data_IF_484621957823
#
_entry.id   IF_484621957823
#
_cell.length_a   1.000
_cell.length_b   1.000
_cell.length_c   1.000
_cell.angle_alpha   90.00
_cell.angle_beta   90.00
_cell.angle_gamma   90.00
#
_symmetry.space_group_name_H-M   'P 1'
#
loop_
_entity.id
_entity.type
_entity.pdbx_description
1 polymer ?
#
# COMPACT_ATOMS: atom_id res chain seq x y z
N UNK A 1 -25.83 -9.38 2.91
CA UNK A 1 -25.08 -8.43 3.26
C UNK A 1 -24.99 -7.60 2.32
N UNK A 2 -24.92 -6.10 2.46
CA UNK A 2 -24.58 -4.87 1.56
C UNK A 2 -23.04 -4.70 1.56
N UNK A 3 -22.32 -4.52 0.46
CA UNK A 3 -20.84 -4.91 0.57
C UNK A 3 -21.14 -3.59 -0.16
N UNK A 4 -20.12 -2.30 -0.08
CA UNK A 4 -19.56 -1.06 -0.27
C UNK A 4 -18.47 -1.26 -0.95
N UNK A 5 -18.34 -0.56 -2.36
CA UNK A 5 -17.41 -0.27 -2.71
C UNK A 5 -16.78 1.25 -3.19
N UNK A 6 -15.64 1.27 -2.67
CA UNK A 6 -14.93 3.31 -3.00
C UNK A 6 -14.10 2.66 -3.64
N UNK A 7 -14.47 4.03 -4.52
CA UNK A 7 -13.46 4.11 -5.94
C UNK A 7 -12.89 5.60 -6.03
N UNK A 8 -11.51 6.39 -6.29
CA UNK A 8 -11.67 7.06 -7.25
C UNK A 8 -12.31 7.76 -8.11
N UNK A 9 -12.47 9.00 -7.84
CA UNK A 9 -13.60 9.84 -8.85
C UNK A 9 -12.95 9.64 -10.52
N UNK A 10 -11.59 9.65 -10.47
CA UNK A 10 -10.78 9.60 -11.98
C UNK A 10 -9.53 8.97 -11.68
N UNK A 11 -8.42 8.45 -12.49
CA UNK A 11 -7.51 7.87 -12.64
C UNK A 11 -6.54 7.93 -14.17
N UNK A 12 -5.77 8.36 -14.28
CA UNK A 12 -5.28 8.07 -15.24
C UNK A 12 -3.51 7.50 -15.29
N UNK A 13 -3.69 6.61 -16.44
CA UNK A 13 -2.64 5.53 -16.39
C UNK A 13 -1.54 5.45 -17.75
N UNK A 14 -0.15 5.55 -17.38
CA UNK A 14 0.35 5.34 -18.66
C UNK A 14 1.55 6.65 -18.54
N UNK A 15 2.74 6.51 -19.80
CA UNK A 15 3.43 7.15 -19.57
C UNK A 15 3.27 8.43 -19.91
N UNK A 16 3.63 9.59 -19.10
CA UNK A 16 3.23 10.87 -19.07
C UNK A 16 1.69 11.35 -18.86
N UNK A 17 1.41 10.21 -18.02
CA UNK A 17 -0.36 10.56 -17.06
C UNK A 17 -0.22 11.97 -16.17
N UNK A 18 0.80 11.95 -15.48
CA UNK A 18 1.24 13.73 -15.37
C UNK A 18 0.77 15.02 -15.53
N UNK A 19 0.60 14.30 -16.68
CA UNK A 19 0.45 16.14 -17.77
C UNK A 19 -1.10 16.26 -17.54
N UNK A 20 -1.76 15.42 -17.43
CA UNK A 20 -2.99 15.70 -17.13
C UNK A 20 -3.64 16.39 -15.41
N UNK A 21 -2.53 16.58 -14.88
CA UNK A 21 -2.58 17.42 -13.72
C UNK A 21 -3.01 18.44 -14.01
N UNK A 22 -2.97 19.08 -14.99
CA UNK A 22 -3.00 20.64 -15.11
C UNK A 22 -4.17 20.50 -15.90
N UNK A 23 -4.85 19.38 -16.61
CA UNK A 23 -6.20 19.44 -17.21
C UNK A 23 -7.31 19.88 -15.93
N UNK A 24 -6.86 18.44 -15.11
CA UNK A 24 -7.43 18.27 -13.90
C UNK A 24 -7.94 19.12 -12.98
N UNK A 25 -6.86 19.93 -12.94
CA UNK A 25 -6.68 21.02 -11.65
C UNK A 25 -7.52 22.44 -11.94
N UNK A 26 -7.74 22.46 -13.62
CA UNK A 26 -8.55 23.95 -13.91
C UNK A 26 -9.92 23.27 -14.83
N UNK A 27 -9.70 22.18 -14.73
CA UNK A 27 -11.87 21.22 -14.69
C UNK A 27 -12.03 21.68 -13.57
N UNK A 28 -11.62 21.69 -12.45
CA UNK A 28 -12.14 21.88 -11.11
C UNK A 28 -11.81 23.13 -10.18
N UNK A 29 -11.39 23.87 -10.82
CA UNK A 29 -11.09 25.15 -10.60
C UNK A 29 -9.94 25.17 -9.54
N UNK A 30 -9.43 24.93 -9.38
CA UNK A 30 -8.36 24.93 -8.43
C UNK A 30 -6.94 25.61 -8.49
N UNK A 31 -6.58 26.88 -7.93
CA UNK A 31 -5.70 27.97 -8.13
C UNK A 31 -4.16 27.26 -7.58
N UNK A 32 -4.35 26.77 -6.06
CA UNK A 32 -2.82 26.53 -5.51
C UNK A 32 -2.94 25.44 -4.74
N UNK A 33 -2.14 24.88 -5.50
CA UNK A 33 -1.48 23.11 -5.00
C UNK A 33 -0.49 23.17 -3.57
N UNK A 34 -1.05 22.87 -2.86
CA UNK A 34 0.07 22.28 -1.63
C UNK A 34 0.69 20.84 -2.13
N UNK A 35 1.76 20.97 -2.19
CA UNK A 35 2.84 19.47 -2.91
C UNK A 35 3.27 19.15 -2.06
N UNK A 36 3.16 18.06 -1.25
CA UNK A 36 3.57 16.87 -0.48
C UNK A 36 4.64 16.13 -1.25
N UNK A 37 5.59 15.82 -0.61
CA UNK A 37 6.89 15.15 -1.19
C UNK A 37 7.87 15.25 -0.67
N UNK A 38 8.38 13.95 -0.68
CA UNK A 38 9.66 13.64 0.30
C UNK A 38 10.77 14.15 -0.13
N UNK A 39 11.95 14.34 0.64
CA UNK A 39 13.37 15.44 0.38
C UNK A 39 14.33 14.47 -0.74
N UNK A 40 14.04 13.17 -0.85
CA UNK A 40 14.70 12.52 -1.50
C UNK A 40 14.42 12.54 -3.05
N UNK A 41 12.82 12.74 -2.98
CA UNK A 41 12.47 12.90 -4.76
C UNK A 41 12.79 14.17 -5.28
N UNK A 42 12.75 15.07 -3.99
CA UNK A 42 13.11 16.57 -4.17
C UNK A 42 14.65 16.67 -4.87
N UNK A 43 15.23 16.05 -4.27
CA UNK A 43 16.32 15.81 -4.64
C UNK A 43 17.59 15.50 -5.48
N UNK A 44 16.61 14.38 -6.15
CA UNK A 44 16.52 13.24 -7.46
C UNK A 44 15.74 14.12 -8.65
N UNK A 45 15.49 15.47 -8.51
CA UNK A 45 14.19 15.93 -9.56
C UNK A 45 13.10 15.19 -9.76
N UNK A 46 12.53 14.16 -9.35
CA UNK A 46 11.19 13.30 -9.53
C UNK A 46 10.31 14.22 -8.83
N UNK A 47 9.77 14.83 -8.15
CA UNK A 47 8.96 15.84 -7.99
C UNK A 47 9.11 17.16 -8.65
N UNK A 48 10.17 17.42 -9.38
CA UNK A 48 10.36 18.27 -10.14
C UNK A 48 9.46 18.36 -11.79
N UNK A 49 9.34 17.11 -11.88
CA UNK A 49 8.26 16.52 -13.41
C UNK A 49 7.02 16.97 -13.07
N UNK A 50 6.37 17.16 -11.59
CA UNK A 50 5.24 17.31 -11.44
C UNK A 50 4.78 18.73 -11.53
N UNK A 51 6.39 19.67 -10.59
CA UNK A 51 6.26 20.98 -10.54
C UNK A 51 6.29 21.76 -12.32
N UNK A 52 7.42 21.40 -12.86
CA UNK A 52 7.47 21.77 -14.35
C UNK A 52 5.54 21.77 -15.00
N UNK A 53 5.03 20.67 -14.70
CA UNK A 53 3.46 20.65 -15.52
C UNK A 53 2.84 21.67 -14.67
N UNK A 54 2.98 22.06 -13.31
CA UNK A 54 2.29 23.26 -12.58
C UNK A 54 2.49 24.44 -13.09
N UNK A 55 3.86 24.71 -13.10
CA UNK A 55 4.77 25.98 -14.31
C UNK A 55 4.24 25.91 -15.44
N UNK A 56 4.26 25.30 -16.24
CA UNK A 56 4.04 25.20 -17.54
C UNK A 56 2.29 25.20 -17.71
N UNK A 57 1.72 25.42 -16.80
CA UNK A 57 0.13 25.85 -16.67
C UNK A 57 -0.37 26.71 -16.00
N UNK A 58 0.93 27.58 -15.61
CA UNK A 58 0.71 28.55 -14.82
C UNK A 58 -0.15 28.63 -13.85
N UNK A 59 -0.03 27.40 -12.96
CA UNK A 59 -0.84 26.91 -11.72
C UNK A 59 0.16 27.44 -10.61
N UNK A 60 -0.13 27.89 -9.21
CA UNK A 60 0.94 27.91 -8.57
C UNK A 60 0.81 27.01 -7.85
N UNK A 61 1.82 26.94 -6.69
CA UNK A 61 2.11 26.09 -5.54
C UNK A 61 3.19 26.36 -4.41
N UNK A 62 3.22 25.51 -3.12
CA UNK A 62 3.45 25.49 -2.41
C UNK A 62 4.01 24.37 -1.83
N UNK A 63 5.41 23.82 -1.40
CA UNK A 63 6.23 22.86 -1.76
C UNK A 63 6.41 22.19 -0.08
N UNK A 64 5.53 21.25 0.37
CA UNK A 64 5.91 20.76 1.72
C UNK A 64 6.68 19.52 2.18
N UNK A 65 7.96 20.05 2.30
CA UNK A 65 9.00 18.41 2.23
C UNK A 65 9.08 17.72 3.78
N UNK A 66 8.76 17.86 4.83
CA UNK A 66 9.19 17.35 5.86
C UNK A 66 8.10 16.00 6.05
N UNK A 67 8.34 15.43 4.69
CA UNK A 67 7.94 13.95 4.84
C UNK A 67 9.24 12.88 5.15
N UNK A 68 9.18 12.06 6.03
CA UNK A 68 9.93 10.80 6.57
C UNK A 68 9.23 9.50 6.10
N UNK A 69 10.10 8.45 5.78
CA UNK A 69 10.28 7.47 6.19
C UNK A 69 8.93 7.07 7.58
N UNK A 70 7.46 6.06 7.54
CA UNK A 70 6.81 5.76 8.75
C UNK A 70 6.66 7.47 9.36
N UNK A 71 5.57 7.97 8.63
CA UNK A 71 5.67 9.30 8.87
C UNK A 71 4.36 9.26 10.45
N UNK A 72 5.23 10.57 11.41
CA UNK A 72 4.69 10.71 12.77
C UNK A 72 3.87 11.41 13.12
N UNK A 73 2.52 11.76 13.80
CA UNK A 73 2.16 12.68 14.42
C UNK A 73 2.80 14.00 14.07
N UNK A 74 3.79 14.25 14.41
CA UNK A 74 4.32 15.69 14.23
C UNK A 74 4.74 16.23 12.78
N UNK A 75 4.74 15.43 12.12
CA UNK A 75 5.09 15.46 10.12
C UNK A 75 3.75 16.00 9.89
N UNK A 76 2.15 15.35 10.44
CA UNK A 76 0.79 15.82 10.45
C UNK A 76 0.83 16.74 10.82
N UNK A 77 1.12 16.84 11.99
CA UNK A 77 0.87 18.31 12.51
C UNK A 77 1.25 19.53 12.31
N UNK A 78 2.84 19.57 12.06
CA UNK A 78 3.50 20.39 11.25
C UNK A 78 2.54 20.84 9.80
N UNK A 79 2.63 19.79 8.86
CA UNK A 79 1.81 19.81 7.75
C UNK A 79 0.21 20.56 7.68
N UNK A 80 -0.36 20.15 8.64
CA UNK A 80 -1.47 20.36 9.09
C UNK A 80 -1.10 22.40 9.42
N UNK A 81 -0.39 22.93 9.69
CA UNK A 81 0.40 24.21 9.82
C UNK A 81 0.57 24.50 8.57
N UNK A 82 1.34 24.71 7.96
CA UNK A 82 1.52 24.74 6.54
C UNK A 82 0.93 24.80 5.86
N UNK A 83 -0.15 23.97 5.48
CA UNK A 83 -1.42 23.99 4.50
C UNK A 83 -1.77 25.20 5.14
N UNK A 84 -2.42 25.00 6.46
CA UNK A 84 -2.83 26.61 6.74
C UNK A 84 -2.87 27.78 6.80
N UNK A 85 -1.23 27.97 6.22
CA UNK A 85 -0.58 29.24 5.97
C UNK A 85 -0.45 29.23 4.63
N UNK A 86 -0.35 28.44 3.70
CA UNK A 86 -0.22 28.63 2.43
C UNK A 86 -1.21 28.62 1.63
N UNK A 87 -2.55 28.81 1.83
CA UNK A 87 -3.51 29.84 1.40
C UNK A 87 -4.09 28.41 0.29
N UNK A 88 -3.60 27.12 0.05
CA UNK A 88 -3.72 26.02 -0.89
C UNK A 88 -5.30 25.83 -1.03
N UNK A 89 -5.53 25.07 -2.17
CA UNK A 89 -7.23 24.73 -1.91
C UNK A 89 -7.45 23.36 -2.54
N UNK A 90 -6.09 22.53 -3.06
CA UNK A 90 -5.98 21.33 -2.88
C UNK A 90 -4.78 20.99 -2.59
N UNK A 91 -4.12 19.42 -2.66
CA UNK A 91 -3.02 18.97 -2.43
C UNK A 91 -2.60 17.90 -3.32
N UNK A 92 -1.47 18.12 -3.75
CA UNK A 92 -0.98 16.82 -4.47
C UNK A 92 0.13 16.07 -3.70
N UNK A 93 -0.42 14.91 -3.83
CA UNK A 93 0.90 13.69 -2.97
C UNK A 93 1.62 13.39 -3.76
N UNK A 94 3.26 13.95 -3.93
CA UNK A 94 4.38 13.01 -4.64
C UNK A 94 4.82 12.33 -3.62
N UNK A 95 4.59 10.55 -4.00
CA UNK A 95 5.93 9.79 -3.30
C UNK A 95 5.15 8.14 -3.28
N UNK A 96 6.00 7.37 -2.46
CA UNK A 96 5.69 6.46 -2.05
C UNK A 96 4.49 6.74 -0.75
N UNK A 97 4.27 5.49 0.01
CA UNK A 97 2.73 5.67 1.01
C UNK A 97 2.85 6.63 2.21
N UNK A 98 4.14 6.82 2.40
CA UNK A 98 4.62 7.81 3.59
C UNK A 98 4.26 9.47 3.41
N UNK A 99 4.36 9.56 1.58
CA UNK A 99 3.74 10.86 1.44
C UNK A 99 1.90 10.88 1.45
N UNK A 100 1.72 10.00 0.68
CA UNK A 100 -0.03 9.91 0.57
C UNK A 100 -0.33 9.69 2.02
N UNK A 101 -0.29 8.80 2.91
CA UNK A 101 -0.51 8.37 4.25
C UNK A 101 -0.66 10.14 5.17
N UNK A 102 0.79 11.14 4.94
CA UNK A 102 0.46 12.59 5.25
C UNK A 102 -0.18 13.52 4.89
N UNK A 103 -0.15 13.37 3.36
CA UNK A 103 -1.13 14.17 3.21
C UNK A 103 -2.59 14.01 3.22
N UNK A 104 -3.02 12.78 3.24
CA UNK A 104 -4.18 12.12 3.88
C UNK A 104 -5.01 12.69 5.01
N UNK A 105 -4.14 12.65 6.02
CA UNK A 105 -3.56 12.59 7.44
C UNK A 105 -3.92 14.19 7.26
N UNK A 106 -3.08 15.16 6.64
CA UNK A 106 -3.37 16.51 6.95
C UNK A 106 -4.77 17.16 6.18
N UNK A 107 -5.17 16.48 5.11
CA UNK A 107 -6.46 16.73 4.50
C UNK A 107 -7.51 16.40 5.41
N UNK A 108 -7.96 15.12 5.80
CA UNK A 108 -9.06 15.15 7.13
C UNK A 108 -8.99 16.28 7.72
N UNK A 109 -7.67 16.13 8.94
CA UNK A 109 -7.69 17.43 10.02
C UNK A 109 -7.89 18.62 9.55
N UNK A 110 -7.99 18.73 8.22
CA UNK A 110 -8.20 20.66 7.67
C UNK A 110 -9.89 20.76 7.33
N UNK A 111 -10.42 19.61 6.89
CA UNK A 111 -12.11 19.53 7.07
C UNK A 111 -12.53 18.86 8.14
N UNK A 112 -12.05 18.76 9.37
CA UNK A 112 -12.64 17.84 10.16
C UNK A 112 -11.44 18.09 11.57
N UNK A 113 -11.97 19.78 11.71
CA UNK A 113 -10.96 20.06 13.25
C UNK A 113 -10.65 19.38 14.21
N UNK A 114 -11.95 18.72 14.82
CA UNK A 114 -12.22 18.05 16.00
C UNK A 114 -11.19 17.01 16.04
N UNK A 115 -10.80 16.14 14.87
CA UNK A 115 -9.87 15.49 15.20
C UNK A 115 -8.20 15.81 14.83
N UNK A 116 -7.87 17.26 14.73
CA UNK A 116 -6.63 17.89 15.30
C UNK A 116 -5.67 16.82 16.10
N UNK A 117 -6.32 15.95 16.95
CA UNK A 117 -5.58 14.89 17.57
C UNK A 117 -5.50 13.92 16.73
N UNK A 118 -4.38 13.62 16.06
CA UNK A 118 -4.04 12.28 15.10
C UNK A 118 -3.83 10.93 15.42
N UNK A 119 -4.47 10.73 16.85
CA UNK A 119 -4.82 9.52 17.47
C UNK A 119 -6.00 9.16 17.34
N UNK A 120 -7.11 10.38 17.62
CA UNK A 120 -8.55 10.44 17.03
C UNK A 120 -9.15 9.50 15.75
N UNK A 121 -7.91 9.31 14.75
CA UNK A 121 -8.35 9.31 13.93
C UNK A 121 -7.64 7.62 13.79
N UNK A 122 -7.62 6.77 14.12
CA UNK A 122 -7.15 5.75 14.36
C UNK A 122 -8.49 4.22 14.76
N UNK A 123 -8.08 4.10 14.02
CA UNK A 123 -9.22 2.78 13.13
C UNK A 123 -10.17 3.30 12.01
N UNK A 124 -11.50 3.32 12.56
CA UNK A 124 -12.53 3.98 11.82
C UNK A 124 -13.40 5.22 12.46
N UNK A 125 -12.57 6.20 11.93
CA UNK A 125 -13.22 7.62 12.62
C UNK A 125 -14.71 8.06 12.07
N UNK A 126 -15.46 8.60 13.06
CA UNK A 126 -16.39 9.01 12.25
C UNK A 126 -16.23 10.23 12.02
N UNK A 127 -15.96 11.09 10.84
CA UNK A 127 -15.44 11.93 10.41
C UNK A 127 -17.21 12.26 9.26
N UNK A 128 -16.99 13.76 9.16
CA UNK A 128 -18.52 14.57 8.42
C UNK A 128 -18.07 15.13 7.28
N UNK A 129 -16.88 15.44 6.96
CA UNK A 129 -16.36 15.94 5.65
C UNK A 129 -15.59 15.26 5.47
N UNK A 130 -15.90 15.78 3.67
CA UNK A 130 -14.20 14.51 2.52
C UNK A 130 -13.09 15.45 3.12
N UNK A 131 -12.23 14.49 2.80
CA UNK A 131 -10.67 15.40 2.83
C UNK A 131 -11.09 16.44 1.87
N UNK A 132 -9.66 17.73 2.27
CA UNK A 132 -9.20 18.50 0.89
C UNK A 132 -9.06 17.67 -0.17
N UNK A 133 -9.34 18.25 -1.37
CA UNK A 133 -9.32 17.50 -2.27
C UNK A 133 -7.86 16.93 -2.66
N UNK A 134 -7.47 15.40 -3.01
CA UNK A 134 -5.60 15.15 -3.27
C UNK A 134 -5.93 14.31 -4.25
N UNK A 135 -4.93 14.67 -5.33
CA UNK A 135 -3.93 14.74 -6.64
C UNK A 135 -3.27 13.92 -5.95
N UNK A 136 -2.86 12.50 -6.28
CA UNK A 136 -2.59 11.43 -6.14
C UNK A 136 -0.95 11.39 -6.85
N UNK A 137 0.27 11.22 -6.84
CA UNK A 137 0.80 10.84 -7.89
C UNK A 137 1.67 9.42 -7.13
N UNK A 138 1.71 8.56 -7.36
CA UNK A 138 2.74 7.64 -6.90
C UNK A 138 4.40 7.47 -7.34
N UNK A 139 5.17 7.06 -6.45
CA UNK A 139 6.15 6.94 -7.12
C UNK A 139 7.04 5.12 -6.51
N UNK A 140 6.01 4.61 -6.12
CA UNK A 140 6.07 3.52 -5.95
C UNK A 140 5.62 2.57 -6.40
N UNK A 141 5.52 1.28 -6.80
CA UNK A 141 4.22 0.26 -7.13
C UNK A 141 4.22 -0.95 -6.25
N UNK A 142 3.62 -0.38 -5.15
CA UNK A 142 3.14 -1.16 -3.80
C UNK A 142 2.28 -1.04 -3.44
N UNK A 143 1.75 0.14 -2.54
CA UNK A 143 1.13 0.48 -1.23
C UNK A 143 -0.07 0.67 -1.82
N UNK A 144 -0.41 0.94 -3.26
CA UNK A 144 -1.65 1.56 -3.80
C UNK A 144 -2.47 3.12 -3.20
N UNK A 145 -1.67 3.68 -2.41
CA UNK A 145 -2.02 4.37 -2.01
C UNK A 145 -2.96 5.62 -1.85
N UNK A 146 -2.57 5.42 -3.24
CA UNK A 146 -3.46 6.72 -4.69
C UNK A 146 -4.87 6.26 -4.80
N UNK A 147 -5.16 5.09 -4.12
CA UNK A 147 -6.51 4.56 -4.68
C UNK A 147 -7.09 4.28 -3.70
N UNK A 148 -6.28 3.79 -2.06
CA UNK A 148 -7.12 3.49 -0.92
C UNK A 148 -7.66 4.28 -0.11
N UNK A 149 -8.74 4.06 1.00
CA UNK A 149 -9.35 4.71 1.98
C UNK A 149 -8.68 4.21 3.42
N UNK A 150 -7.11 3.83 3.02
CA UNK A 150 -6.20 3.44 4.19
C UNK A 150 -5.13 4.41 4.37
N UNK A 151 -4.97 5.02 5.63
CA UNK A 151 -3.38 5.60 5.60
C UNK A 151 -3.03 4.94 7.37
N UNK A 152 -1.64 4.96 7.37
CA UNK A 152 -0.68 4.71 8.14
C UNK A 152 0.63 6.17 9.05
N UNK A 153 -0.56 6.20 10.35
CA UNK A 153 0.53 7.24 10.87
C UNK A 153 1.01 6.64 12.19
N UNK A 154 2.83 7.03 12.56
CA UNK A 154 3.37 6.30 13.28
C UNK A 154 3.18 7.46 14.45
N UNK A 155 3.14 6.70 16.03
CA UNK A 155 2.72 7.25 17.37
C UNK A 155 4.38 6.80 17.72
N UNK A 156 4.94 8.02 18.21
CA UNK A 156 6.66 7.39 18.08
C UNK A 156 6.46 7.69 19.74
N UNK A 157 5.47 8.00 20.72
CA UNK A 157 5.35 8.09 21.90
C UNK A 157 4.95 6.34 22.44
N UNK A 158 4.17 5.97 21.94
CA UNK A 158 4.11 4.42 22.07
C UNK A 158 4.64 3.44 21.15
N UNK A 159 5.25 3.27 20.23
CA UNK A 159 6.41 2.82 19.78
C UNK A 159 5.36 1.93 18.49
N UNK A 160 4.26 2.20 17.76
CA UNK A 160 2.82 1.52 17.23
C UNK A 160 2.45 2.27 16.02
N UNK A 161 2.18 1.61 14.78
CA UNK A 161 1.70 2.26 13.75
C UNK A 161 0.21 2.37 14.48
N UNK A 162 -0.49 3.75 13.98
CA UNK A 162 -2.18 3.62 13.72
C UNK A 162 -2.12 3.56 12.47
N UNK A 163 -3.49 2.25 12.20
CA UNK A 163 -4.12 2.11 10.94
C UNK A 163 -5.18 3.06 10.86
N UNK A 164 -5.55 3.90 10.02
CA UNK A 164 -6.62 5.05 10.01
C UNK A 164 -7.19 4.25 8.72
N UNK A 165 -9.26 4.25 8.75
CA UNK A 165 -9.51 4.08 7.71
C UNK A 165 -10.48 5.06 7.34
N UNK A 166 -10.77 5.76 6.50
CA UNK A 166 -11.78 6.86 6.29
C UNK A 166 -12.01 6.62 4.93
N UNK A 167 -13.52 6.20 4.32
CA UNK A 167 -13.77 6.94 3.08
C UNK A 167 -13.60 7.98 2.37
N UNK A 168 -13.85 8.68 3.25
CA UNK A 168 -13.51 10.38 2.88
C UNK A 168 -12.12 10.79 2.43
N UNK A 169 -11.05 9.91 2.55
CA UNK A 169 -9.68 10.17 2.55
C UNK A 169 -9.44 9.88 1.49
N UNK A 170 -9.87 9.35 0.76
CA UNK A 170 -9.37 8.82 -0.98
C UNK A 170 -9.22 9.78 -1.73
N UNK A 171 -8.04 9.63 -2.48
CA UNK A 171 -7.98 10.86 -3.71
C UNK A 171 -8.43 10.58 -4.77
N UNK A 172 -9.07 12.21 -5.13
CA UNK A 172 -9.87 12.45 -5.96
C UNK A 172 -9.41 11.94 -7.31
N UNK A 173 -8.16 12.23 -7.40
CA UNK A 173 -7.43 11.30 -9.03
C UNK A 173 -6.13 11.05 -8.47
N UNK A 174 -5.89 9.83 -9.19
CA UNK A 174 -4.61 9.55 -9.01
C UNK A 174 -3.82 9.68 -10.74
N UNK A 175 -2.95 9.71 -10.67
CA UNK A 175 -2.03 9.54 -11.18
C UNK A 175 -1.05 8.83 -11.57
N UNK A 176 -0.97 7.83 -12.27
CA UNK A 176 -0.39 6.02 -12.30
C UNK A 176 0.55 6.51 -13.56
N UNK A 177 1.93 6.95 -13.09
CA UNK A 177 3.18 7.38 -14.69
C UNK A 177 3.83 6.48 -14.20
N UNK A 178 4.28 5.35 -15.00
CA UNK A 178 5.65 4.56 -14.82
C UNK A 178 7.19 5.22 -14.58
N UNK A 179 7.01 6.74 -15.36
CA UNK A 179 8.26 7.43 -15.32
C UNK A 179 8.18 7.82 -14.21
N UNK A 180 7.36 7.97 -13.08
CA UNK A 180 7.58 8.39 -11.97
C UNK A 180 7.90 7.40 -11.05
N UNK A 181 7.96 6.76 -11.40
CA UNK A 181 8.42 5.17 -10.70
C UNK A 181 10.01 4.35 -11.13
N UNK A 182 10.15 4.87 -12.41
CA UNK A 182 11.70 4.47 -12.71
C UNK A 182 12.97 4.46 -12.26
N UNK A 183 12.85 5.51 -11.60
CA UNK A 183 13.97 6.13 -10.18
C UNK A 183 14.27 4.61 -9.32
N UNK A 184 13.15 4.04 -8.53
CA UNK A 184 13.11 3.25 -7.61
C UNK A 184 14.00 1.95 -8.02
N UNK A 185 15.30 2.31 -6.69
CA UNK A 185 16.46 1.23 -6.63
C UNK A 185 15.77 -0.51 -6.88
N UNK A 186 16.68 -1.41 -7.37
CA UNK A 186 16.08 -2.78 -7.13
C UNK A 186 15.47 -3.38 -5.98
N UNK A 187 16.39 -2.85 -4.62
CA UNK A 187 15.92 -3.63 -3.79
C UNK A 187 14.30 -2.95 -3.36
N UNK A 188 14.22 -2.35 -3.50
CA UNK A 188 13.01 -1.04 -3.04
C UNK A 188 11.39 -1.31 -4.36
N UNK A 189 12.14 -1.61 -4.93
CA UNK A 189 11.30 -2.43 -6.18
C UNK A 189 10.75 -3.71 -6.22
N UNK A 190 12.02 -4.84 -5.76
CA UNK A 190 11.40 -6.19 -5.09
C UNK A 190 10.57 -6.10 -3.96
N UNK A 191 11.08 -5.38 -3.01
CA UNK A 191 10.53 -4.95 -1.89
C UNK A 191 8.96 -4.46 -1.76
N UNK A 192 8.29 -3.33 -3.01
CA UNK A 192 7.48 -2.70 -2.71
C UNK A 192 6.39 -3.83 -3.59
N UNK A 193 6.87 -4.15 -4.75
CA UNK A 193 6.13 -5.06 -5.74
C UNK A 193 6.00 -6.25 -4.71
N UNK A 194 6.59 -7.15 -3.89
CA UNK A 194 6.07 -8.25 -2.92
C UNK A 194 4.63 -7.67 -2.14
N UNK A 195 5.01 -6.87 -1.63
CA UNK A 195 3.74 -5.84 -0.86
C UNK A 195 2.68 -6.34 -2.01
N UNK A 196 2.74 -5.24 -2.93
CA UNK A 196 1.87 -5.63 -3.77
C UNK A 196 0.97 -6.66 -3.67
N UNK A 197 2.05 -7.88 -4.22
CA UNK A 197 1.69 -9.25 -4.64
C UNK A 197 0.75 -9.82 -3.35
N UNK A 198 1.49 -9.14 -2.26
CA UNK A 198 0.76 -9.65 -0.83
C UNK A 198 -0.76 -8.95 -0.76
N UNK A 199 -0.82 -7.94 -1.16
CA UNK A 199 -2.05 -7.17 -1.15
C UNK A 199 -2.90 -8.00 -1.57
N UNK A 200 -2.51 -8.37 -3.22
CA UNK A 200 -3.62 -8.92 -3.90
C UNK A 200 -3.77 -10.19 -3.40
N UNK A 201 -2.58 -10.86 -2.95
CA UNK A 201 -3.37 -12.49 -2.19
C UNK A 201 -4.27 -12.35 -0.83
N UNK A 202 -3.86 -11.58 -0.09
CA UNK A 202 -4.77 -11.55 0.97
C UNK A 202 -6.04 -11.14 0.90
N UNK A 203 -6.01 -9.91 0.21
CA UNK A 203 -7.51 -9.05 -0.49
C UNK A 203 -8.24 -10.15 -1.03
N UNK A 204 -7.64 -11.42 -2.12
CA UNK A 204 -8.32 -12.09 -2.56
C UNK A 204 -8.83 -13.21 -1.61
N UNK A 205 -8.31 -14.14 -0.37
CA UNK A 205 -8.70 -14.80 0.04
C UNK A 205 -8.93 -14.16 1.75
N UNK A 206 -9.19 -12.80 1.97
CA UNK A 206 -10.00 -12.35 3.41
C UNK A 206 -11.26 -12.57 3.09
N UNK A 207 -11.66 -12.85 3.87
CA UNK A 207 -13.01 -12.99 5.09
C UNK A 207 -13.89 -12.14 4.38
N UNK A 208 -13.81 -10.56 3.68
CA UNK A 208 -14.41 -9.55 3.54
C UNK A 208 -14.69 -9.90 1.83
N UNK A 209 -13.55 -10.56 1.17
CA UNK A 209 -13.38 -10.87 -0.19
C UNK A 209 -15.36 -11.77 -1.00
N UNK A 210 -15.45 -10.67 -1.94
CA UNK A 210 -16.18 -11.23 -2.75
C UNK A 210 -16.37 -10.88 -4.41
N UNK A 211 -17.19 -11.17 -5.26
CA UNK A 211 -16.86 -11.55 -6.70
C UNK A 211 -16.24 -10.76 -7.61
N UNK A 212 -16.56 -9.36 -6.80
CA UNK A 212 -16.18 -7.71 -7.65
C UNK A 212 -14.75 -7.48 -6.76
N UNK A 213 -14.68 -7.70 -5.44
CA UNK A 213 -13.32 -7.41 -5.31
C UNK A 213 -12.04 -9.00 -5.61
N UNK A 214 -12.60 -10.09 -5.36
CA UNK A 214 -11.71 -11.01 -6.57
C UNK A 214 -11.36 -10.95 -7.98
N UNK A 215 -12.00 -10.16 -8.42
CA UNK A 215 -11.74 -9.84 -10.40
C UNK A 215 -10.85 -9.04 -10.05
N UNK A 216 -10.29 -7.95 -9.18
CA UNK A 216 -9.25 -7.27 -8.93
C UNK A 216 -8.43 -8.02 -8.74
N UNK A 217 -8.31 -8.26 -7.81
CA UNK A 217 -7.38 -9.33 -7.02
C UNK A 217 -6.30 -10.36 -7.84
N UNK A 218 -7.05 -11.34 -8.64
CA UNK A 218 -6.47 -12.30 -9.73
C UNK A 218 -6.04 -11.35 -10.65
N UNK A 219 -6.98 -10.58 -11.07
CA UNK A 219 -6.20 -9.43 -12.34
C UNK A 219 -4.42 -9.24 -11.96
N UNK A 220 -4.85 -8.09 -10.81
CA UNK A 220 -3.57 -7.81 -10.13
C UNK A 220 -2.07 -8.81 -10.04
N UNK A 221 -2.82 -10.30 -8.95
CA UNK A 221 -1.47 -11.56 -9.24
C UNK A 221 -1.40 -11.29 -10.48
N UNK A 222 -1.76 -11.15 -11.70
CA UNK A 222 -1.42 -12.07 -12.75
C UNK A 222 -0.38 -11.30 -13.09
N UNK A 223 -0.86 -9.76 -13.58
CA UNK A 223 -0.23 -8.70 -13.93
C UNK A 223 1.36 -8.57 -12.78
N UNK A 224 1.18 -8.40 -11.73
CA UNK A 224 2.20 -8.60 -10.94
C UNK A 224 2.87 -9.80 -10.87
N UNK A 225 2.74 -11.08 -11.10
CA UNK A 225 4.13 -12.48 -11.02
C UNK A 225 3.95 -11.76 -12.72
N UNK A 226 3.98 -11.80 -13.93
CA UNK A 226 4.10 -11.32 -15.14
C UNK A 226 5.30 -10.38 -14.75
N UNK A 227 5.47 -9.16 -14.40
CA UNK A 227 5.92 -8.32 -14.67
C UNK A 227 7.20 -7.78 -13.49
N UNK A 228 6.86 -8.41 -12.10
CA UNK A 228 8.11 -7.68 -10.72
C UNK A 228 9.05 -8.05 -11.38
N UNK A 229 10.02 -8.82 -11.93
CA UNK A 229 11.25 -9.61 -12.22
C UNK A 229 11.52 -8.39 -13.50
N UNK A 230 11.19 -8.01 -14.57
CA UNK A 230 11.37 -7.03 -15.55
C UNK A 230 10.74 -5.63 -14.60
N UNK A 231 10.50 -5.11 -13.69
CA UNK A 231 10.26 -4.29 -12.94
C UNK A 231 11.56 -3.80 -12.34
N UNK A 232 12.18 -5.30 -11.98
CA UNK A 232 13.43 -4.96 -10.65
C UNK A 232 14.74 -4.76 -11.72
N UNK A 233 14.51 -5.51 -13.03
CA UNK A 233 15.52 -5.30 -14.17
C UNK A 233 15.28 -4.01 -14.89
N UNK A 234 14.36 -2.64 -14.40
CA UNK A 234 14.23 -1.47 -14.88
C UNK A 234 13.67 -1.54 -16.22
N UNK A 235 13.08 -2.34 -16.41
CA UNK A 235 12.14 -2.59 -18.12
C UNK A 235 10.95 -2.04 -18.08
N UNK A 236 11.09 -0.48 -19.46
CA UNK A 236 9.53 -0.19 -19.28
C UNK A 236 8.52 -0.74 -19.27
N UNK A 237 8.39 -1.98 -19.81
CA UNK A 237 6.98 -3.22 -20.02
C UNK A 237 7.15 -3.33 -18.31
N UNK A 238 8.29 -3.71 -17.57
CA UNK A 238 7.76 -4.11 -16.09
C UNK A 238 7.58 -2.79 -15.42
N UNK A 239 7.91 -1.81 -15.53
CA UNK A 239 7.72 -0.46 -15.18
C UNK A 239 6.02 -0.35 -14.68
N UNK A 240 5.56 -0.52 -16.24
CA UNK A 240 4.13 -0.20 -16.58
C UNK A 240 3.37 -1.22 -16.55
N UNK A 241 3.81 -2.74 -16.14
CA UNK A 241 2.85 -3.26 -15.64
C UNK A 241 2.83 -3.29 -14.02
N UNK A 242 3.87 -3.28 -13.12
CA UNK A 242 3.65 -2.81 -11.82
C UNK A 242 3.04 -1.51 -11.47
N UNK A 243 3.15 -0.67 -12.32
CA UNK A 243 2.33 0.50 -11.79
C UNK A 243 0.78 -0.19 -11.76
N UNK A 244 0.51 -0.61 -13.13
CA UNK A 244 -0.94 -0.96 -13.26
C UNK A 244 -1.47 -2.10 -11.98
N UNK A 245 -0.79 -3.10 -11.74
CA UNK A 245 -1.13 -4.57 -10.95
C UNK A 245 -0.91 -3.77 -9.35
N UNK A 246 -0.13 -3.23 -9.18
CA UNK A 246 -0.45 -2.50 -7.77
C UNK A 246 -1.68 -1.45 -7.41
N UNK A 247 -2.01 -0.62 -8.36
CA UNK A 247 -3.09 -0.14 -8.33
C UNK A 247 -4.40 -0.78 -8.12
N UNK A 248 -4.61 -1.68 -9.37
CA UNK A 248 -5.23 -2.89 -9.42
C UNK A 248 -5.59 -3.92 -7.94
N UNK A 249 -4.51 -4.02 -7.35
CA UNK A 249 -4.67 -4.85 -5.93
C UNK A 249 -5.17 -3.56 -5.13
N UNK A 250 -5.18 -2.62 -5.07
CA UNK A 250 -5.15 -1.45 -4.18
C UNK A 250 -6.95 -1.26 -4.41
N UNK A 251 -7.28 -1.16 -5.88
CA UNK A 251 -9.00 -1.30 -5.90
C UNK A 251 -9.72 -2.25 -5.24
N UNK A 252 -8.95 -3.79 -4.70
CA UNK A 252 -9.54 -4.54 -4.30
C UNK A 252 -9.45 -4.56 -2.65
N UNK A 253 -8.49 -4.79 -2.10
CA UNK A 253 -7.81 -4.96 -0.71
C UNK A 253 -8.75 -3.43 0.16
N UNK A 254 -8.76 -2.03 -0.54
CA UNK A 254 -9.45 -1.25 0.07
C UNK A 254 -10.35 -1.47 0.59
N UNK A 255 -11.58 -1.61 0.12
CA UNK A 255 -12.89 -2.27 0.31
C UNK A 255 -13.01 -3.35 0.75
N UNK A 256 -11.83 -4.47 0.98
CA UNK A 256 -12.44 -5.33 1.90
C UNK A 256 -11.41 -6.03 2.88
N UNK A 257 -10.54 -5.45 2.66
CA UNK A 257 -9.24 -5.67 4.05
C UNK A 257 -8.75 -6.90 3.61
N UNK A 258 -7.60 -6.90 4.64
CA UNK A 258 -6.65 -7.90 4.62
C UNK A 258 -6.34 -9.06 5.50
N UNK A 259 -4.97 -9.56 6.16
CA UNK A 259 -4.94 -10.48 7.03
C UNK A 259 -4.07 -10.62 7.84
N UNK A 260 -3.02 -12.10 8.23
CA UNK A 260 -2.59 -11.94 9.28
C UNK A 260 -0.87 -11.52 8.91
N UNK A 261 -0.27 -11.91 7.68
CA UNK A 261 0.75 -11.18 6.82
C UNK A 261 1.05 -10.27 7.26
N UNK A 262 -0.14 -8.98 6.66
CA UNK A 262 -0.14 -7.73 7.35
C UNK A 262 0.34 -7.28 9.05
N UNK A 263 -0.39 -8.07 9.18
CA UNK A 263 -1.09 -7.62 10.82
C UNK A 263 1.08 -8.47 11.64
N UNK A 264 1.62 -8.94 11.21
CA UNK A 264 2.95 -9.90 11.70
C UNK A 264 3.88 -9.07 10.79
N UNK A 265 3.72 -8.28 9.99
CA UNK A 265 4.70 -7.06 8.97
C UNK A 265 4.73 -5.58 9.87
N UNK A 266 3.74 -5.22 10.05
CA UNK A 266 3.64 -4.10 11.09
C UNK A 266 4.39 -3.83 12.22
N UNK A 267 4.48 -5.01 13.27
CA UNK A 267 5.24 -5.01 14.17
C UNK A 267 6.53 -5.01 14.08
N UNK A 268 7.08 -5.81 13.27
CA UNK A 268 8.94 -5.67 12.60
C UNK A 268 8.89 -4.42 12.28
N UNK A 269 8.22 -3.47 11.24
CA UNK A 269 8.59 -1.92 11.03
C UNK A 269 8.44 -1.18 12.34
N UNK A 270 7.67 -1.49 13.46
CA UNK A 270 7.82 -0.46 14.37
C UNK A 270 8.75 -1.19 15.68
N UNK A 271 9.66 -2.11 15.54
CA UNK A 271 10.51 -2.77 16.58
C UNK A 271 11.80 -2.36 16.24
N UNK A 272 11.96 -2.87 14.61
CA UNK A 272 13.19 -3.28 14.24
C UNK A 272 13.30 -2.26 12.55
N UNK A 273 12.75 -0.95 12.97
CA UNK A 273 12.49 0.02 11.25
C UNK A 273 12.50 -1.07 9.80
N UNK A 274 11.74 -2.59 10.18
CA UNK A 274 12.34 -3.36 8.90
C UNK A 274 11.49 -2.63 7.85
N UNK A 275 11.81 -2.43 6.54
CA UNK A 275 11.05 -2.05 5.37
C UNK A 275 9.54 -2.77 5.24
N UNK A 276 8.46 -2.11 4.61
CA UNK A 276 7.36 -3.15 5.28
C UNK A 276 7.19 -3.87 4.34
N UNK A 277 7.50 -3.90 2.96
CA UNK A 277 7.55 -4.76 1.64
C UNK A 277 8.67 -5.84 2.26
N UNK A 278 9.87 -6.03 2.81
CA UNK A 278 10.33 -7.19 2.92
C UNK A 278 9.71 -7.64 3.86
N UNK A 279 9.34 -7.12 4.80
CA UNK A 279 9.02 -8.35 5.71
C UNK A 279 7.38 -8.64 5.11
N UNK A 280 6.50 -8.38 4.51
CA UNK A 280 5.25 -9.04 4.09
C UNK A 280 6.01 -10.08 3.03
N UNK A 281 7.11 -9.99 2.24
CA UNK A 281 7.28 -10.93 1.28
C UNK A 281 7.79 -12.07 1.74
N UNK A 282 8.71 -12.16 3.27
CA UNK A 282 9.09 -13.08 3.93
C UNK A 282 7.98 -13.68 4.70
N UNK A 283 7.06 -13.24 4.91
CA UNK A 283 6.02 -13.84 5.88
C UNK A 283 4.57 -14.26 5.12
N UNK A 284 4.74 -13.96 4.04
CA UNK A 284 3.69 -14.39 2.95
C UNK A 284 3.76 -15.78 2.65
N UNK A 285 4.88 -16.60 1.83
CA UNK A 285 4.53 -17.90 1.91
C UNK A 285 4.28 -18.99 3.46
N UNK A 286 4.43 -18.64 4.66
CA UNK A 286 3.98 -19.37 5.66
C UNK A 286 2.70 -18.91 5.95
N UNK A 287 2.44 -17.59 6.00
CA UNK A 287 0.85 -17.38 6.29
C UNK A 287 0.33 -18.13 5.28
N UNK A 288 0.66 -17.77 3.79
CA UNK A 288 -0.47 -19.30 2.48
C UNK A 288 -0.46 -20.30 3.47
N UNK A 289 0.55 -21.32 3.56
CA UNK A 289 0.88 -22.93 3.92
C UNK A 289 -0.13 -22.49 4.99
N UNK A 290 -0.25 -21.68 6.29
CA UNK A 290 -1.29 -21.44 7.48
C UNK A 290 -2.61 -21.65 6.81
N UNK A 291 -3.42 -20.95 5.71
CA UNK A 291 -4.55 -20.16 5.36
C UNK A 291 -5.08 -21.34 4.71
N UNK A 292 -4.71 -22.30 3.46
CA UNK A 292 -4.76 -22.88 2.24
C UNK A 292 -5.91 -23.19 2.39
N UNK A 293 -5.94 -24.21 3.57
CA UNK A 293 -7.19 -25.44 3.84
C UNK A 293 -8.73 -24.27 4.24
N UNK A 294 -8.66 -22.96 5.11
CA UNK A 294 -9.82 -22.48 5.06
C UNK A 294 -9.68 -21.66 4.11
N UNK A 295 -9.28 -21.92 2.37
CA UNK A 295 -9.41 -20.84 1.37
C UNK A 295 -10.56 -21.51 0.56
N UNK A 296 -10.78 -22.58 0.28
CA UNK A 296 -11.65 -23.65 -0.44
C UNK A 296 -10.96 -23.90 -1.95
N UNK A 297 -11.21 -23.18 -3.14
CA UNK A 297 -10.58 -23.60 -4.10
C UNK A 297 -9.83 -22.51 -4.81
N UNK A 298 -9.22 -21.39 -3.74
CA UNK A 298 -8.89 -19.55 -3.91
C UNK A 298 -7.28 -20.10 -4.47
N UNK A 299 -6.74 -21.24 -3.85
CA UNK A 299 -5.35 -21.38 -3.93
C UNK A 299 -5.20 -22.21 -5.80
N UNK A 300 -6.04 -22.62 -6.32
CA UNK A 300 -5.89 -22.65 -7.90
C UNK A 300 -5.82 -22.16 -8.57
N UNK A 301 -6.92 -20.98 -8.39
CA UNK A 301 -6.99 -19.52 -9.13
C UNK A 301 -5.61 -18.95 -9.10
N UNK A 302 -5.04 -18.84 -7.29
CA UNK A 302 -4.08 -17.89 -7.43
C UNK A 302 -2.97 -18.70 -8.14
N UNK A 303 -2.45 -19.69 -7.66
CA UNK A 303 -1.51 -20.83 -9.11
C UNK A 303 -1.87 -20.11 -10.34
N UNK A 304 -2.95 -20.76 -10.93
CA UNK A 304 -3.25 -19.87 -12.36
C UNK A 304 -2.65 -18.69 -12.61
N UNK A 305 -3.07 -17.69 -12.02
CA UNK A 305 -2.86 -16.24 -11.99
C UNK A 305 -0.87 -15.94 -11.86
N UNK A 306 -0.53 -16.76 -10.81
CA UNK A 306 1.09 -16.96 -11.10
C UNK A 306 1.50 -17.57 -12.02
N UNK A 307 1.00 -18.19 -13.03
CA UNK A 307 1.27 -18.75 -14.59
C UNK A 307 1.37 -20.25 -14.56
N UNK A 308 1.05 -20.56 -13.49
CA UNK A 308 1.11 -22.47 -13.09
C UNK A 308 0.47 -22.74 -14.61
N UNK A 309 0.51 -23.65 -15.28
CA UNK A 309 -0.28 -24.36 -15.81
C UNK A 309 -0.71 -25.81 -15.69
N UNK A 310 -2.03 -26.53 -16.13
CA UNK A 310 -2.46 -27.62 -15.79
C UNK A 310 -3.19 -27.55 -14.41
N UNK A 311 -3.44 -26.65 -13.60
CA UNK A 311 -4.06 -26.86 -12.56
C UNK A 311 -5.74 -27.18 -12.20
N UNK A 312 -6.14 -27.67 -13.16
CA UNK A 312 -7.86 -28.15 -13.64
C UNK A 312 -7.63 -29.74 -13.38
N UNK A 313 -6.41 -29.91 -13.45
CA UNK A 313 -5.80 -31.73 -13.52
C UNK A 313 -5.47 -32.25 -12.15
N UNK A 314 -4.89 -30.73 -11.01
CA UNK A 314 -4.37 -30.61 -9.95
C UNK A 314 -5.33 -31.05 -8.74
N UNK A 315 -4.97 -32.07 -7.69
CA UNK A 315 -5.69 -32.26 -6.36
C UNK A 315 -5.74 -30.61 -5.64
N UNK A 316 -6.63 -30.84 -4.77
CA UNK A 316 -6.43 -29.59 -3.53
C UNK A 316 -4.64 -29.09 -3.37
N UNK A 317 -3.75 -30.22 -2.96
CA UNK A 317 -2.61 -30.33 -2.01
C UNK A 317 -2.09 -29.77 -3.49
N UNK A 318 -1.98 -30.09 -4.76
CA UNK A 318 -0.86 -30.14 -5.55
C UNK A 318 -0.88 -28.64 -5.69
N UNK A 319 -2.35 -28.26 -6.48
CA UNK A 319 -2.47 -26.97 -6.94
C UNK A 319 -2.16 -25.67 -5.26
N UNK A 320 -2.83 -25.95 -4.39
CA UNK A 320 -2.16 -24.81 -3.11
C UNK A 320 -0.83 -25.38 -3.07
N UNK A 321 -0.10 -26.10 -2.99
CA UNK A 321 1.88 -26.20 -2.99
C UNK A 321 2.01 -25.57 -4.80
N UNK A 322 1.26 -25.84 -5.60
CA UNK A 322 1.88 -24.98 -6.78
C UNK A 322 1.87 -23.18 -6.64
N UNK A 323 1.09 -23.55 -5.87
CA UNK A 323 0.72 -21.44 -5.82
C UNK A 323 1.72 -20.80 -4.55
N UNK A 324 2.10 -21.46 -3.90
CA UNK A 324 2.55 -21.08 -2.35
C UNK A 324 4.28 -21.20 -3.42
N UNK A 325 4.65 -22.14 -4.26
CA UNK A 325 6.17 -22.49 -4.47
C UNK A 325 5.81 -21.60 -5.57
N UNK A 326 4.75 -20.97 -6.25
CA UNK A 326 5.59 -20.02 -7.72
C UNK A 326 5.61 -18.29 -6.60
N UNK A 327 4.69 -18.36 -5.39
CA UNK A 327 4.99 -16.88 -4.48
C UNK A 327 6.86 -17.19 -4.03
N UNK A 328 7.42 -18.33 -3.31
CA UNK A 328 8.74 -18.95 -3.27
C UNK A 328 9.90 -18.81 -4.47
N UNK A 329 9.36 -18.94 -5.61
CA UNK A 329 9.69 -18.09 -6.45
C UNK A 329 10.13 -17.35 -7.00
N UNK A 330 9.20 -16.41 -6.76
CA UNK A 330 8.61 -14.92 -7.29
C UNK A 330 10.04 -14.40 -6.48
N UNK A 331 9.70 -14.71 -5.35
CA UNK A 331 10.69 -13.43 -4.10
C UNK A 331 12.27 -13.86 -4.70
N UNK A 332 12.55 -15.46 -4.53
CA UNK A 332 14.02 -15.54 -4.30
C UNK A 332 14.44 -15.20 -5.91
N UNK A 333 14.06 -15.10 -6.99
CA UNK A 333 14.65 -14.88 -8.13
C UNK A 333 14.43 -13.37 -8.26
N UNK A 334 13.87 -12.79 -7.28
CA UNK A 334 14.06 -11.00 -7.09
C UNK A 334 14.90 -11.05 -5.74
N UNK A 335 15.29 -12.07 -5.33
CA UNK A 335 16.53 -11.59 -4.05
C UNK A 335 15.52 -10.70 -2.98
N UNK A 336 14.75 -11.35 -2.35
CA UNK A 336 13.94 -11.43 -1.17
C UNK A 336 14.66 -12.21 -0.13
N UNK A 337 15.17 -11.88 0.92
CA UNK A 337 15.54 -13.05 2.15
C UNK A 337 14.41 -14.06 2.23
N UNK A 338 14.87 -15.46 2.59
CA UNK A 338 14.26 -16.61 2.91
C UNK A 338 13.27 -16.78 4.34
N UNK A 339 13.91 -15.98 5.30
CA UNK A 339 13.56 -15.96 6.72
C UNK A 339 13.67 -14.59 7.43
N UNK A 340 13.37 -14.41 8.75
CA UNK A 340 13.69 -13.29 9.92
C UNK A 340 14.67 -13.60 10.95
N UNK A 341 15.85 -14.49 10.47
CA UNK A 341 16.68 -14.66 11.13
C UNK A 341 17.70 -13.59 11.27
N UNK A 342 17.78 -12.95 10.46
CA UNK A 342 18.83 -11.31 10.37
C UNK A 342 18.42 -10.69 11.18
N UNK A 343 16.68 -10.80 11.30
CA UNK A 343 16.04 -9.27 12.01
C UNK A 343 15.40 -9.59 13.03
N UNK A 344 14.86 -10.57 13.49
CA UNK A 344 13.96 -11.17 14.56
C UNK A 344 14.75 -11.46 15.72
N UNK A 345 14.79 -11.20 17.08
CA UNK A 345 15.19 -11.84 17.62
C UNK A 345 14.05 -12.98 18.93
N UNK A 346 14.56 -13.94 19.12
CA UNK A 346 14.01 -15.07 19.41
C UNK A 346 13.33 -13.99 21.08
N UNK A 347 13.31 -13.50 21.62
CA UNK A 347 12.82 -12.79 23.15
C UNK A 347 12.09 -12.16 22.69
N UNK A 348 12.16 -11.31 21.77
CA UNK A 348 10.51 -10.26 21.26
C UNK A 348 9.60 -10.74 20.29
N UNK A 349 9.59 -12.19 20.25
CA UNK A 349 8.28 -13.12 19.44
C UNK A 349 7.13 -12.94 20.33
N UNK A 350 6.90 -13.09 21.86
CA UNK A 350 6.01 -12.82 22.41
C UNK A 350 5.21 -11.45 22.45
N UNK A 351 5.96 -10.75 22.49
CA UNK A 351 5.34 -8.96 21.97
C UNK A 351 5.06 -8.84 20.40
N UNK A 352 6.18 -9.05 19.58
CA UNK A 352 5.30 -9.22 17.98
C UNK A 352 3.97 -10.06 17.99
N UNK A 353 3.98 -11.08 18.20
CA UNK A 353 2.89 -12.28 18.30
C UNK A 353 1.88 -11.52 18.92
N UNK A 354 1.67 -10.69 20.03
CA UNK A 354 0.71 -9.90 21.06
C UNK A 354 0.37 -8.58 20.08
N UNK A 355 1.78 -7.65 19.35
CA UNK A 355 1.25 -6.71 18.91
C UNK A 355 0.32 -7.14 17.31
N UNK A 356 1.00 -8.12 16.69
CA UNK A 356 -0.36 -8.74 15.53
C UNK A 356 -1.28 -9.79 15.48
N UNK A 357 -1.41 -10.10 17.10
CA UNK A 357 -2.79 -10.57 17.33
C UNK A 357 -4.04 -9.44 17.40
N UNK A 358 -3.36 -7.94 18.24
CA UNK A 358 -3.78 -7.17 18.17
C UNK A 358 -4.66 -5.95 17.24
N UNK A 359 -3.85 -6.27 16.19
CA UNK A 359 -3.64 -5.46 14.81
C UNK A 359 -4.94 -5.30 13.50
N UNK A 360 -5.26 -4.10 13.51
CA UNK A 360 -6.45 -3.93 12.70
C UNK A 360 -6.99 -5.17 11.58
N UNK A 361 -5.45 -5.69 10.45
CA UNK A 361 -6.03 -6.48 9.52
C UNK A 361 -6.29 -7.91 9.87
N UNK A 362 -5.66 -8.18 11.49
CA UNK A 362 -5.95 -9.77 11.46
C UNK A 362 -7.54 -10.04 11.67
N UNK A 363 -8.44 -9.43 11.77
CA UNK A 363 -10.02 -9.96 11.38
C UNK A 363 -10.17 -10.19 10.31
N UNK A 364 -9.98 -9.89 9.31
CA UNK A 364 -9.56 -9.79 7.52
C UNK A 364 -8.96 -11.49 7.55
N UNK A 365 -8.21 -12.41 8.15
CA UNK A 365 -7.74 -13.60 7.95
C UNK A 365 -8.80 -14.77 7.73
N UNK A 366 -9.22 -15.59 6.77
CA UNK A 366 -9.66 -16.44 6.57
C UNK A 366 -9.78 -17.51 7.76
N UNK A 367 -9.09 -17.85 8.06
CA UNK A 367 -8.72 -18.48 9.50
C UNK A 367 -8.64 -18.13 10.51
N UNK A 368 -9.28 -18.68 11.61
CA UNK A 368 -9.29 -17.91 13.32
C UNK A 368 -8.17 -18.40 13.48
N UNK A 369 -7.31 -17.17 14.25
CA UNK A 369 -6.01 -16.95 14.42
C UNK A 369 -5.79 -16.64 16.03
N UNK A 370 -5.32 -17.16 16.40
CA UNK A 370 -4.59 -16.82 18.46
C UNK A 370 -3.70 -16.27 18.40
N UNK A 371 -2.56 -16.50 19.76
CA UNK A 371 -1.84 -15.86 20.05
C UNK A 371 -0.96 -16.70 19.58
N UNK A 372 -1.13 -18.22 20.08
CA UNK A 372 -0.05 -18.72 19.62
C UNK A 372 0.07 -19.35 18.56
N UNK A 373 -1.00 -19.39 17.43
CA UNK A 373 -1.00 -19.36 16.53
C UNK A 373 0.48 -18.69 15.39
N UNK A 374 0.14 -17.63 15.75
CA UNK A 374 1.24 -16.30 14.96
C UNK A 374 2.84 -16.59 16.11
N UNK A 375 2.57 -16.84 17.27
CA UNK A 375 4.27 -17.16 17.92
C UNK A 375 4.51 -18.54 17.49
N UNK A 376 3.90 -19.38 16.97
CA UNK A 376 4.33 -20.34 15.67
C UNK A 376 5.18 -19.96 14.20
N UNK A 377 3.81 -19.47 13.69
CA UNK A 377 4.59 -18.72 13.00
C UNK A 377 6.02 -18.04 12.60
N UNK A 378 5.97 -16.69 13.97
CA UNK A 378 7.30 -16.50 13.95
C UNK A 378 8.57 -17.10 13.85
N UNK A 379 8.33 -18.17 15.25
CA UNK A 379 9.14 -19.30 15.05
C UNK A 379 9.85 -19.98 14.37
N UNK A 380 8.64 -20.31 13.07
CA UNK A 380 9.31 -21.07 12.24
C UNK A 380 9.96 -20.05 10.98
N UNK A 381 10.39 -19.01 10.79
CA UNK A 381 11.00 -18.03 10.10
C UNK A 381 12.10 -17.43 10.78
N UNK A 382 12.49 -17.96 11.81
CA UNK A 382 13.63 -17.65 12.75
C UNK A 382 14.55 -18.86 12.76
#
# INVERSE_FOLDING_TARGET
MTNRFILNETSYHGAGAIKEIATEAKARGFKKAFVCSDPDLIKFNVTKKVLDVLEGAGLMYEVYSQIKPNPTIENVQTGVSAFKSSGADYIIAIGGGSSMDTAKAIGIIITNPEFADVRSLEGVADTKNKCVPIFAVPTTAGTAAEVTINYVITDAEKNRKMVCVDPHDIPVVAFVDPDMMSSMPKGLTAATGMDALTHAIEGYITAGAWELSDMFHLKAIEIIAKNLRGAVDNTPEGREGMALGQYIAGLGFSNVGLGIVHSMAHPLGALYDTPHGIANAIILPTVMEYNQEATGDKYKYIAQAMGVSGTDEMSPEEYRKAAIDAVKKLSSDIGIPADLKEIVKKEDIPFLAQSAYDDACRPGNPKETSVEDITKLYESLI
#
